data_IF_713152036016
#
_entry.id   IF_713152036016
#
_cell.length_a   1.000
_cell.length_b   1.000
_cell.length_c   1.000
_cell.angle_alpha   90.00
_cell.angle_beta   90.00
_cell.angle_gamma   90.00
#
_symmetry.space_group_name_H-M   'P 1'
#
loop_
_entity.id
_entity.type
_entity.pdbx_description
1 polymer ?
#
# COMPACT_ATOMS: atom_id res chain seq x y z
N UNK A 1 -19.86 -0.54 -12.10
CA UNK A 1 -18.63 -0.44 -12.39
C UNK A 1 -17.62 -0.47 -11.69
N UNK A 2 -16.87 -1.97 -11.30
CA UNK A 2 -15.81 -1.67 -10.41
C UNK A 2 -14.95 -0.32 -10.70
N UNK A 3 -14.71 0.48 -9.62
CA UNK A 3 -13.37 1.51 -9.93
C UNK A 3 -11.82 1.16 -10.64
N UNK A 4 -11.65 1.42 -11.31
CA UNK A 4 -10.16 1.23 -12.11
C UNK A 4 -9.09 1.07 -10.65
N UNK A 5 -8.54 0.38 -10.45
CA UNK A 5 -7.46 0.55 -9.23
C UNK A 5 -6.15 1.57 -9.22
N UNK A 6 -6.42 2.34 -9.95
CA UNK A 6 -5.61 3.18 -9.95
C UNK A 6 -6.45 4.96 -9.51
N UNK A 7 -7.88 4.62 -9.66
CA UNK A 7 -8.37 5.43 -9.41
C UNK A 7 -8.99 5.15 -7.37
N UNK A 8 -8.85 4.36 -7.24
CA UNK A 8 -9.29 3.47 -5.95
C UNK A 8 -7.99 3.83 -4.88
N UNK A 9 -6.68 3.66 -5.65
CA UNK A 9 -5.36 3.89 -5.09
C UNK A 9 -5.54 5.74 -5.01
N UNK A 10 -5.82 6.26 -5.89
CA UNK A 10 -5.37 7.97 -5.52
C UNK A 10 -6.11 8.20 -4.92
N UNK A 11 -7.92 7.87 -4.68
CA UNK A 11 -8.66 8.31 -3.62
C UNK A 11 -8.31 7.68 -2.13
N UNK A 12 -7.76 6.23 -2.12
CA UNK A 12 -7.27 6.26 -0.66
C UNK A 12 -5.60 6.93 -0.05
N UNK A 13 -5.24 7.60 -1.15
CA UNK A 13 -3.58 8.18 -0.69
C UNK A 13 -3.80 9.65 -0.96
N UNK A 14 -5.21 10.46 -0.95
CA UNK A 14 -5.76 11.64 -1.43
C UNK A 14 -6.42 11.63 0.10
N UNK A 15 -6.28 13.00 0.19
CA UNK A 15 -7.14 13.35 1.69
C UNK A 15 -8.55 13.88 1.13
N UNK A 16 -9.21 12.81 2.22
CA UNK A 16 -10.77 13.32 1.77
C UNK A 16 -11.61 14.17 3.06
N UNK A 17 -11.93 15.07 2.48
CA UNK A 17 -13.00 15.86 3.09
C UNK A 17 -14.40 15.41 4.08
N UNK A 18 -14.58 14.51 2.98
CA UNK A 18 -15.60 13.91 3.92
C UNK A 18 -15.55 12.76 4.75
N UNK A 19 -14.33 12.00 5.27
CA UNK A 19 -14.18 12.01 6.44
C UNK A 19 -14.31 12.43 7.66
N UNK A 20 -14.91 12.44 8.35
CA UNK A 20 -14.91 13.04 9.85
C UNK A 20 -13.68 13.22 10.70
N UNK A 21 -13.75 14.37 11.64
CA UNK A 21 -12.45 14.13 12.32
C UNK A 21 -12.18 13.26 13.41
N UNK A 22 -11.24 12.40 13.62
CA UNK A 22 -10.65 11.46 14.33
C UNK A 22 -9.45 12.58 15.29
N UNK A 23 -9.76 12.00 16.41
CA UNK A 23 -8.82 12.18 17.31
C UNK A 23 -7.29 12.88 17.02
N UNK A 24 -6.62 13.75 17.23
CA UNK A 24 -5.74 13.95 16.66
C UNK A 24 -4.43 13.42 17.78
N UNK A 25 -3.28 13.47 17.57
CA UNK A 25 -2.07 12.57 17.84
C UNK A 25 -0.57 12.93 17.58
N UNK A 26 0.17 13.77 18.60
CA UNK A 26 1.35 13.30 17.84
C UNK A 26 2.11 11.76 17.20
N UNK A 27 3.22 12.01 16.50
CA UNK A 27 3.30 10.64 15.45
C UNK A 27 4.52 10.36 16.76
N UNK A 28 4.69 9.08 16.75
CA UNK A 28 5.48 8.38 16.96
C UNK A 28 6.60 8.08 16.26
N UNK A 29 8.12 7.42 16.63
CA UNK A 29 8.97 7.56 15.77
C UNK A 29 8.69 6.56 14.51
N UNK A 30 8.54 5.36 14.74
CA UNK A 30 7.71 4.63 13.77
C UNK A 30 6.55 5.03 12.92
N UNK A 31 5.86 5.71 13.22
CA UNK A 31 4.55 6.32 12.20
C UNK A 31 5.16 7.65 11.32
N UNK A 32 6.11 8.40 12.22
CA UNK A 32 6.86 9.64 11.12
C UNK A 32 7.89 8.58 10.49
N UNK A 33 8.44 7.39 10.95
CA UNK A 33 9.41 6.47 9.26
C UNK A 33 8.48 6.45 8.29
N UNK A 34 6.99 5.35 8.59
CA UNK A 34 6.14 5.23 7.80
C UNK A 34 5.59 6.37 6.73
N UNK A 35 5.24 7.73 7.33
CA UNK A 35 4.85 8.72 6.70
C UNK A 35 5.93 9.15 5.52
N UNK A 36 7.12 9.32 6.35
CA UNK A 36 7.93 9.73 4.97
C UNK A 36 8.62 8.35 4.31
N UNK A 37 7.83 7.38 4.17
CA UNK A 37 8.08 6.36 3.13
C UNK A 37 7.04 6.62 2.17
N UNK A 38 5.79 6.87 2.82
CA UNK A 38 4.87 7.12 1.70
C UNK A 38 5.02 8.35 1.02
N UNK A 39 5.59 9.84 1.67
CA UNK A 39 5.85 10.40 1.01
C UNK A 39 6.86 10.56 -0.04
N UNK A 40 8.57 9.74 -0.07
CA UNK A 40 8.91 9.13 -0.62
C UNK A 40 8.33 8.78 -2.05
N UNK A 41 7.62 8.37 -2.08
CA UNK A 41 6.55 7.50 -3.47
C UNK A 41 5.91 8.84 -4.07
N UNK A 42 6.35 9.81 -3.53
CA UNK A 42 4.99 10.98 -4.06
C UNK A 42 5.73 12.39 -4.06
N UNK A 43 7.00 11.79 -4.22
CA UNK A 43 8.32 12.91 -4.68
C UNK A 43 8.15 13.47 -6.16
N UNK A 44 8.58 14.54 -6.77
CA UNK A 44 8.52 15.02 -7.74
C UNK A 44 10.15 14.43 -8.01
N UNK A 45 9.90 13.93 -9.22
CA UNK A 45 11.48 13.38 -10.60
C UNK A 45 12.16 14.06 -11.65
N UNK A 46 12.35 14.68 -11.70
CA UNK A 46 12.94 14.91 -12.72
C UNK A 46 13.52 14.14 -13.73
N UNK A 47 13.65 12.68 -13.28
CA UNK A 47 13.77 11.60 -14.35
C UNK A 47 13.07 11.22 -14.85
N UNK A 48 11.65 10.53 -14.01
CA UNK A 48 10.17 10.59 -14.59
C UNK A 48 10.09 11.79 -16.05
N UNK A 49 9.66 12.84 -15.48
CA UNK A 49 9.44 14.07 -16.49
C UNK A 49 10.37 13.76 -17.46
N UNK A 50 11.72 13.86 -17.60
CA UNK A 50 12.50 13.88 -18.66
C UNK A 50 12.70 12.38 -19.48
N UNK A 51 12.46 11.20 -18.91
CA UNK A 51 12.74 9.97 -19.22
C UNK A 51 11.91 9.93 -20.42
N UNK A 52 10.68 9.94 -20.67
CA UNK A 52 9.46 9.87 -21.85
C UNK A 52 10.00 11.06 -23.14
N UNK A 53 9.94 12.44 -22.75
CA UNK A 53 10.34 13.14 -24.16
C UNK A 53 11.79 12.68 -24.57
N UNK A 54 12.83 12.07 -23.88
CA UNK A 54 13.82 11.95 -23.76
C UNK A 54 13.87 10.72 -25.54
N UNK A 55 13.23 9.36 -24.79
CA UNK A 55 13.12 8.58 -25.04
C UNK A 55 11.95 8.49 -26.49
N UNK A 56 11.07 9.28 -26.74
CA UNK A 56 10.06 9.30 -27.27
C UNK A 56 9.96 10.93 -28.22
N UNK A 57 10.29 12.10 -27.90
CA UNK A 57 10.46 13.51 -28.19
C UNK A 57 11.17 12.93 -29.97
N UNK A 58 12.11 12.57 -29.92
CA UNK A 58 12.52 12.95 -31.69
C UNK A 58 11.92 12.22 -32.34
N UNK A 59 11.17 11.35 -32.02
CA UNK A 59 9.73 10.15 -33.42
C UNK A 59 8.93 11.54 -33.17
N UNK A 60 8.03 12.10 -32.01
CA UNK A 60 6.59 12.69 -31.58
C UNK A 60 7.10 14.05 -32.44
N UNK A 61 8.39 14.78 -32.77
CA UNK A 61 8.91 15.39 -33.07
C UNK A 61 8.68 15.66 -34.62
N UNK A 62 9.92 14.07 -35.16
CA UNK A 62 9.04 14.15 -36.69
C UNK A 62 7.89 13.49 -36.92
N UNK A 63 7.36 13.32 -36.89
CA UNK A 63 5.24 13.03 -36.91
C UNK A 63 5.01 14.88 -36.82
N UNK A 64 5.08 15.71 -36.01
CA UNK A 64 4.77 16.54 -35.88
C UNK A 64 5.10 17.77 -36.81
N UNK A 65 6.42 17.57 -37.26
CA UNK A 65 6.91 18.46 -39.19
C UNK A 65 6.27 17.91 -39.87
N UNK A 66 6.00 16.50 -40.08
CA UNK A 66 5.14 15.66 -40.65
C UNK A 66 4.17 15.84 -41.37
N UNK A 67 3.10 16.01 -39.86
CA UNK A 67 1.75 17.03 -40.05
C UNK A 67 1.80 18.02 -40.48
N UNK A 68 2.23 18.81 -40.04
CA UNK A 68 2.79 20.36 -40.36
C UNK A 68 2.88 20.70 -41.34
N UNK A 69 3.70 19.77 -42.47
CA UNK A 69 4.01 20.02 -43.87
C UNK A 69 3.34 19.83 -44.38
N UNK A 70 2.09 18.74 -44.31
CA UNK A 70 0.85 17.96 -44.65
C UNK A 70 -0.08 19.08 -44.92
N UNK A 71 -0.51 19.61 -43.51
CA UNK A 71 -1.08 20.97 -43.19
C UNK A 71 -1.23 22.34 -43.56
N UNK A 72 0.64 22.71 -43.96
CA UNK A 72 0.54 23.67 -44.71
C UNK A 72 0.45 23.04 -46.51
N UNK A 73 0.52 22.59 -47.46
CA UNK A 73 0.21 22.28 -48.00
C UNK A 73 -1.15 21.99 -48.73
N UNK A 74 -1.96 21.86 -47.85
CA UNK A 74 -3.71 21.72 -48.18
C UNK A 74 -4.03 22.82 -47.72
N UNK A 75 -3.66 23.97 -47.00
CA UNK A 75 -4.46 24.88 -46.75
C UNK A 75 -3.43 26.35 -47.03
N UNK A 76 -2.31 26.19 -47.25
CA UNK A 76 -1.68 27.47 -47.78
C UNK A 76 -0.61 27.83 -49.49
N UNK A 77 -0.59 26.25 -49.30
CA UNK A 77 0.29 26.71 -50.82
C UNK A 77 0.43 24.78 -51.10
N UNK A 78 -0.51 24.76 -52.35
CA UNK A 78 -0.82 23.27 -53.15
C UNK A 78 0.28 22.16 -53.38
N UNK A 79 1.64 24.00 -54.42
CA UNK A 79 2.69 23.41 -54.96
C UNK A 79 3.42 23.35 -54.19
N UNK A 80 4.43 23.07 -52.78
CA UNK A 80 5.33 23.58 -52.12
C UNK A 80 6.74 23.33 -52.99
N UNK A 81 7.79 24.32 -52.97
CA UNK A 81 9.39 23.84 -52.91
C UNK A 81 10.05 23.35 -52.05
N UNK A 82 9.63 21.69 -52.01
CA UNK A 82 10.09 20.39 -51.40
C UNK A 82 11.85 20.49 -50.86
N UNK A 83 12.37 20.82 -52.25
CA UNK A 83 13.59 20.99 -52.47
C UNK A 83 14.58 22.29 -51.01
N UNK A 84 13.64 23.33 -50.92
CA UNK A 84 14.22 24.39 -49.87
C UNK A 84 13.42 24.02 -48.84
N UNK A 85 12.54 22.73 -48.55
CA UNK A 85 11.80 22.87 -47.23
C UNK A 85 13.22 21.63 -46.46
N UNK A 86 13.41 20.39 -47.04
CA UNK A 86 14.54 19.88 -46.76
C UNK A 86 15.67 20.18 -46.58
N UNK A 87 16.04 21.15 -46.91
CA UNK A 87 17.54 22.25 -46.92
C UNK A 87 17.46 22.50 -45.24
N UNK A 88 16.32 22.95 -44.94
CA UNK A 88 16.49 23.51 -43.47
C UNK A 88 15.59 22.57 -42.43
N UNK A 89 15.33 21.32 -43.08
CA UNK A 89 14.90 20.10 -42.36
C UNK A 89 15.42 19.63 -40.84
N UNK A 90 16.76 19.88 -40.82
CA UNK A 90 17.19 19.76 -39.31
C UNK A 90 16.93 20.92 -38.22
N UNK A 91 16.54 22.04 -38.78
CA UNK A 91 16.17 23.01 -38.22
C UNK A 91 14.39 23.23 -37.44
N UNK A 92 13.99 22.65 -38.37
CA UNK A 92 12.57 22.45 -38.30
C UNK A 92 12.85 21.35 -37.48
N UNK A 93 13.34 20.01 -37.20
CA UNK A 93 13.22 19.38 -36.30
C UNK A 93 13.55 19.79 -34.84
N UNK A 94 14.76 20.09 -34.52
CA UNK A 94 15.36 20.76 -33.61
C UNK A 94 14.67 21.48 -32.92
N UNK A 95 13.36 22.45 -33.58
CA UNK A 95 12.49 23.63 -33.23
C UNK A 95 11.18 22.82 -32.72
N UNK A 96 10.85 21.79 -33.42
CA UNK A 96 9.79 21.02 -33.00
C UNK A 96 9.99 20.19 -31.51
N UNK A 97 11.42 19.75 -31.86
CA UNK A 97 11.32 18.85 -30.42
C UNK A 97 11.94 19.44 -29.06
N UNK A 98 12.66 20.85 -29.46
CA UNK A 98 12.33 22.27 -28.53
C UNK A 98 11.16 22.57 -27.96
N UNK A 99 10.22 22.28 -28.31
CA UNK A 99 8.79 23.14 -28.12
C UNK A 99 7.91 21.73 -28.05
N UNK A 100 8.25 20.79 -28.33
CA UNK A 100 7.34 19.24 -27.59
C UNK A 100 7.99 19.20 -26.09
N UNK A 101 9.44 19.33 -25.99
CA UNK A 101 10.48 19.35 -24.81
C UNK A 101 9.65 20.04 -23.79
N UNK A 102 9.98 21.40 -24.05
CA UNK A 102 9.03 22.73 -23.31
C UNK A 102 7.91 22.46 -22.69
N UNK A 103 6.84 21.64 -23.83
CA UNK A 103 5.41 21.67 -23.60
C UNK A 103 5.04 20.74 -22.62
N UNK A 104 6.06 19.89 -22.88
CA UNK A 104 5.79 18.43 -21.66
C UNK A 104 6.78 18.61 -20.55
N UNK A 105 7.42 19.38 -20.37
CA UNK A 105 8.18 19.48 -18.83
C UNK A 105 7.12 20.48 -18.22
N UNK A 106 6.27 21.89 -19.02
CA UNK A 106 5.76 22.69 -17.98
C UNK A 106 4.63 22.14 -18.27
N UNK A 107 3.40 20.95 -18.89
CA UNK A 107 2.51 20.29 -18.58
C UNK A 107 2.31 19.13 -17.52
N UNK A 108 3.58 18.58 -17.48
CA UNK A 108 4.36 17.47 -16.22
C UNK A 108 4.40 18.37 -15.02
N UNK A 109 5.29 19.37 -15.13
CA UNK A 109 5.23 20.31 -13.62
C UNK A 109 4.73 21.38 -13.27
N UNK A 110 3.19 21.53 -14.12
CA UNK A 110 2.15 21.85 -13.90
C UNK A 110 0.83 21.18 -12.70
N UNK A 111 0.70 19.92 -13.56
CA UNK A 111 0.29 18.57 -13.11
C UNK A 111 0.26 18.39 -11.93
N UNK A 112 2.10 18.08 -11.62
CA UNK A 112 2.45 17.48 -10.36
C UNK A 112 2.64 18.25 -9.26
N UNK A 113 2.48 19.63 -9.70
CA UNK A 113 2.07 20.92 -9.10
C UNK A 113 0.77 21.17 -7.99
N UNK A 114 0.21 20.91 -8.71
CA UNK A 114 -1.06 21.14 -8.58
C UNK A 114 -1.88 19.40 -7.94
N UNK A 115 -1.06 18.25 -7.83
CA UNK A 115 -1.46 17.15 -7.39
C UNK A 115 -2.10 17.09 -5.86
N UNK A 116 -2.87 16.93 -5.51
CA UNK A 116 -3.63 16.78 -3.96
C UNK A 116 -2.85 16.10 -3.62
N UNK A 117 -2.68 14.57 -3.99
CA UNK A 117 -1.97 13.41 -3.26
C UNK A 117 -0.42 14.18 -2.87
N UNK A 118 -0.05 14.58 -4.08
CA UNK A 118 1.24 15.12 -3.90
C UNK A 118 1.90 16.38 -2.55
N UNK A 119 1.39 17.08 -3.12
CA UNK A 119 1.33 18.73 -1.78
C UNK A 119 0.40 17.85 -0.51
N UNK A 120 -0.34 16.99 -0.44
CA UNK A 120 -0.68 16.45 0.90
C UNK A 120 1.31 16.19 1.65
N UNK A 121 1.39 14.80 0.75
CA UNK A 121 2.32 14.05 1.38
C UNK A 121 3.71 14.86 1.15
N UNK A 122 4.05 15.82 0.52
CA UNK A 122 4.76 16.64 0.12
C UNK A 122 5.39 17.29 2.28
N UNK A 123 3.94 17.50 2.79
CA UNK A 123 4.21 18.32 3.72
C UNK A 123 3.85 17.55 5.37
N UNK A 124 3.16 16.45 4.85
CA UNK A 124 1.95 15.59 6.07
C UNK A 124 3.67 14.82 6.98
N UNK A 125 4.31 14.33 6.32
CA UNK A 125 5.91 13.85 7.34
C UNK A 125 6.38 15.02 8.64
N UNK A 126 6.47 16.23 8.17
CA UNK A 126 6.42 17.45 9.48
C UNK A 126 5.80 18.25 10.08
N UNK A 127 5.02 17.80 9.33
CA UNK A 127 3.08 18.06 10.66
C UNK A 127 3.36 17.18 11.79
N UNK A 128 3.69 16.31 11.70
CA UNK A 128 4.38 15.18 12.65
C UNK A 128 3.16 14.57 13.30
N UNK A 129 1.76 14.63 12.89
CA UNK A 129 0.34 14.50 13.67
C UNK A 129 -0.11 13.44 12.51
N UNK A 130 -0.63 12.47 13.55
CA UNK A 130 -1.78 11.61 13.46
C UNK A 130 -3.32 11.38 13.33
N UNK A 131 -3.98 10.86 13.31
CA UNK A 131 -5.48 10.30 13.67
C UNK A 131 -5.85 9.00 14.14
N UNK A 132 -5.98 9.07 15.34
CA UNK A 132 -6.52 7.43 16.21
C UNK A 132 -7.85 7.63 16.35
N UNK A 133 -7.72 6.14 15.51
CA UNK A 133 -8.93 5.46 16.21
C UNK A 133 -8.98 4.67 16.79
N UNK A 134 -9.38 4.34 17.87
CA UNK A 134 -9.69 3.49 18.99
C UNK A 134 -10.78 2.38 19.11
N UNK A 135 -9.96 1.34 19.48
CA UNK A 135 -10.99 0.37 19.94
C UNK A 135 -10.47 -0.99 21.28
N UNK A 136 -11.39 -1.19 21.52
CA UNK A 136 -11.43 -1.82 22.90
C UNK A 136 -11.73 -3.73 22.61
N UNK A 137 -10.49 -4.44 22.67
CA UNK A 137 -10.77 -5.42 22.00
C UNK A 137 -10.85 -6.70 23.72
N UNK A 138 -11.75 -7.53 22.99
CA UNK A 138 -12.73 -8.34 24.43
C UNK A 138 -11.82 -10.21 24.53
N UNK A 139 -11.55 -10.17 23.44
CA UNK A 139 -11.09 -11.54 23.38
C UNK A 139 -10.36 -11.89 21.57
N UNK A 140 -9.60 -12.68 21.53
CA UNK A 140 -8.92 -12.72 19.97
C UNK A 140 -8.37 -14.22 19.64
N UNK A 141 -8.55 -14.84 18.65
CA UNK A 141 -7.82 -15.80 18.06
C UNK A 141 -6.53 -15.61 17.04
N UNK A 142 -5.05 -15.94 17.39
CA UNK A 142 -4.49 -16.21 16.40
C UNK A 142 -4.31 -17.04 15.21
N UNK A 143 -4.47 -17.14 13.79
CA UNK A 143 -4.10 -17.76 12.88
C UNK A 143 -3.10 -17.29 12.39
N UNK A 144 -2.38 -18.48 11.20
CA UNK A 144 -1.44 -18.72 10.36
C UNK A 144 -1.71 -18.62 9.14
N UNK A 145 -0.79 -17.87 8.04
CA UNK A 145 -0.82 -18.30 7.45
C UNK A 145 0.56 -18.08 6.25
N UNK A 146 0.89 -18.63 4.88
CA UNK A 146 1.69 -18.69 4.24
C UNK A 146 1.03 -18.14 2.99
N UNK A 147 1.67 -16.93 3.16
CA UNK A 147 1.53 -15.74 2.13
C UNK A 147 2.73 -15.14 1.35
N UNK A 148 3.27 -16.60 0.95
CA UNK A 148 4.73 -16.48 0.27
C UNK A 148 4.10 -15.47 -1.17
N UNK A 149 4.85 -14.13 -1.73
CA UNK A 149 4.67 -13.83 -2.97
C UNK A 149 6.30 -13.52 -3.32
N UNK A 150 6.49 -14.45 -4.40
CA UNK A 150 8.21 -14.19 -5.35
C UNK A 150 8.24 -13.21 -5.71
N UNK A 151 7.11 -12.79 -6.07
CA UNK A 151 7.59 -11.30 -7.30
C UNK A 151 7.41 -9.92 -5.99
N UNK A 152 7.33 -10.22 -4.50
CA UNK A 152 7.43 -9.17 -3.38
C UNK A 152 8.27 -9.79 -2.27
N UNK A 153 9.25 -10.39 -2.46
CA UNK A 153 10.00 -11.19 -1.18
C UNK A 153 10.20 -9.86 -0.50
N UNK A 154 10.13 -8.64 0.00
CA UNK A 154 10.65 -7.50 0.74
C UNK A 154 9.57 -7.03 1.83
N UNK A 155 9.95 -6.91 3.32
CA UNK A 155 9.05 -6.20 4.29
C UNK A 155 10.05 -5.38 4.30
N UNK A 156 9.18 -4.52 4.96
CA UNK A 156 9.46 -3.26 5.94
C UNK A 156 9.35 -3.42 7.43
N UNK A 157 10.81 -3.81 8.17
CA UNK A 157 10.26 -3.92 9.37
C UNK A 157 10.81 -2.92 10.25
N UNK A 158 10.10 -2.57 11.21
CA UNK A 158 11.26 -1.57 12.81
C UNK A 158 11.98 -2.10 13.58
N UNK A 159 13.24 -1.80 13.38
CA UNK A 159 13.95 -2.66 14.32
C UNK A 159 15.21 -1.57 14.71
N UNK A 160 15.32 -1.14 15.57
CA UNK A 160 16.48 -0.35 16.17
C UNK A 160 16.32 1.11 15.82
N UNK A 161 15.22 1.44 15.74
CA UNK A 161 14.49 3.01 15.74
C UNK A 161 14.38 3.53 14.17
N UNK A 162 14.56 2.69 13.35
CA UNK A 162 14.55 2.37 11.60
C UNK A 162 13.77 1.90 10.94
N UNK A 163 13.13 2.01 10.16
CA UNK A 163 12.68 0.96 9.10
C UNK A 163 13.83 0.44 8.28
N UNK A 164 13.81 -1.00 8.04
CA UNK A 164 15.02 -1.51 7.63
C UNK A 164 14.21 -2.67 6.51
N UNK A 165 14.47 -2.36 5.43
CA UNK A 165 14.03 -4.04 3.97
C UNK A 165 14.69 -4.73 4.58
N UNK A 166 13.70 -5.79 4.67
CA UNK A 166 14.31 -7.37 4.86
C UNK A 166 13.77 -7.99 4.13
N UNK A 167 14.08 -9.48 3.91
CA UNK A 167 13.48 -10.65 3.17
C UNK A 167 12.12 -11.11 4.32
N UNK A 168 11.15 -10.85 3.43
CA UNK A 168 9.66 -11.62 3.74
C UNK A 168 9.96 -13.14 4.10
N UNK A 169 9.80 -13.45 4.76
CA UNK A 169 9.19 -15.24 4.54
C UNK A 169 8.04 -15.72 4.56
N UNK A 170 6.79 -14.61 4.02
CA UNK A 170 5.57 -14.88 3.92
C UNK A 170 4.40 -15.74 5.04
N UNK A 171 5.43 -15.85 6.16
CA UNK A 171 4.61 -16.57 7.33
C UNK A 171 4.23 -14.91 7.52
N UNK A 172 2.49 -15.22 7.88
CA UNK A 172 1.55 -14.44 8.76
C UNK A 172 1.03 -14.82 10.02
N UNK A 173 1.04 -14.02 10.77
CA UNK A 173 0.26 -13.70 11.85
C UNK A 173 -1.35 -13.44 11.73
N UNK A 174 -2.47 -13.43 11.93
CA UNK A 174 -3.71 -13.06 11.73
C UNK A 174 -4.20 -13.36 13.29
N UNK A 175 -4.20 -11.70 13.82
CA UNK A 175 -5.32 -11.99 15.15
C UNK A 175 -6.42 -11.22 14.52
N UNK A 176 -7.02 -12.28 14.39
CA UNK A 176 -8.75 -12.03 14.72
C UNK A 176 -9.64 -11.79 15.95
N UNK A 177 -9.83 -10.51 16.24
CA UNK A 177 -10.35 -10.37 17.75
C UNK A 177 -11.29 -9.42 17.51
N UNK A 178 -12.44 -9.99 18.62
CA UNK A 178 -14.04 -9.37 19.08
C UNK A 178 -13.72 -8.06 19.63
N UNK A 179 -14.42 -7.00 19.08
CA UNK A 179 -14.53 -5.53 19.74
C UNK A 179 -15.35 -5.71 21.07
N UNK A 180 -15.29 -4.71 22.34
CA UNK A 180 -16.42 -4.38 22.88
C UNK A 180 -17.74 -4.30 21.82
N UNK A 181 -17.98 -3.25 21.13
CA UNK A 181 -18.83 -3.06 20.26
C UNK A 181 -19.22 -3.90 19.44
N UNK A 182 -19.45 -5.63 19.45
CA UNK A 182 -19.54 -6.40 18.61
C UNK A 182 -18.95 -6.70 17.17
N UNK A 183 -18.15 -5.98 16.70
CA UNK A 183 -17.70 -5.83 15.35
C UNK A 183 -16.17 -7.10 15.47
N UNK A 184 -15.83 -7.77 14.30
CA UNK A 184 -14.90 -8.09 13.95
C UNK A 184 -13.31 -7.08 14.12
N UNK A 185 -12.78 -7.53 14.43
CA UNK A 185 -11.14 -6.84 13.66
C UNK A 185 -10.16 -7.64 13.63
N UNK A 186 -9.40 -7.42 12.12
CA UNK A 186 -8.29 -8.08 12.35
C UNK A 186 -6.64 -7.37 11.86
N UNK A 187 -5.74 -8.03 12.69
CA UNK A 187 -5.05 -7.48 12.87
C UNK A 187 -3.90 -8.38 12.18
N UNK A 188 -2.47 -7.92 11.48
CA UNK A 188 -2.27 -8.72 10.18
C UNK A 188 -0.74 -8.22 10.52
N UNK A 189 0.67 -9.38 11.05
CA UNK A 189 1.63 -8.93 11.26
C UNK A 189 2.63 -9.87 10.27
N UNK A 190 3.59 -9.53 9.55
CA UNK A 190 4.33 -10.55 8.38
C UNK A 190 5.77 -10.70 9.61
N UNK A 191 6.67 -11.52 8.71
CA UNK A 191 7.90 -11.75 9.73
C UNK A 191 8.93 -11.96 9.04
N UNK A 192 9.48 -11.35 8.93
CA UNK A 192 11.13 -11.44 8.19
C UNK A 192 11.64 -13.00 8.27
N UNK A 193 12.25 -13.51 7.20
CA UNK A 193 13.27 -14.43 6.86
C UNK A 193 13.94 -14.82 5.56
N UNK A 194 14.43 -15.63 5.67
CA UNK A 194 15.16 -16.26 4.47
C UNK A 194 14.90 -16.86 3.18
N UNK A 195 14.88 -16.11 1.78
CA UNK A 195 14.64 -16.43 0.44
C UNK A 195 14.26 -17.93 0.47
N UNK A 196 13.35 -18.08 -0.31
CA UNK A 196 13.26 -19.70 -0.06
C UNK A 196 12.17 -20.43 -1.42
N UNK A 197 12.30 -20.85 -3.20
CA UNK A 197 11.30 -20.78 -3.68
C UNK A 197 10.25 -21.93 -2.96
N UNK A 198 10.32 -22.70 -2.03
CA UNK A 198 9.71 -23.44 -1.81
C UNK A 198 9.62 -23.88 0.35
N UNK A 199 9.04 -22.65 0.49
CA UNK A 199 9.19 -22.61 1.58
C UNK A 199 7.96 -23.00 2.92
N UNK A 200 8.10 -24.12 3.70
CA UNK A 200 7.15 -24.32 4.75
C UNK A 200 7.12 -23.19 5.53
N UNK A 201 6.00 -22.94 5.72
CA UNK A 201 5.76 -21.47 6.83
C UNK A 201 6.15 -22.11 8.32
N UNK A 202 6.73 -21.58 9.16
CA UNK A 202 7.09 -21.96 10.03
C UNK A 202 6.91 -20.88 11.14
N UNK A 203 5.82 -21.43 12.50
CA UNK A 203 5.79 -20.32 13.25
C UNK A 203 6.67 -19.84 13.68
N UNK A 204 6.90 -18.18 14.00
CA UNK A 204 7.74 -17.74 15.07
C UNK A 204 7.78 -17.95 16.22
N UNK A 205 9.09 -18.16 17.13
CA UNK A 205 9.44 -18.23 18.57
C UNK A 205 8.28 -17.66 19.04
N UNK A 206 7.79 -17.78 20.04
CA UNK A 206 6.82 -16.89 21.04
C UNK A 206 6.77 -15.69 21.31
N UNK A 207 7.80 -15.59 21.92
CA UNK A 207 8.57 -14.18 22.30
C UNK A 207 8.81 -13.19 20.64
N UNK A 208 8.56 -13.64 19.71
CA UNK A 208 8.39 -12.95 18.36
C UNK A 208 7.02 -12.69 17.55
N UNK A 209 6.27 -13.20 18.15
CA UNK A 209 4.85 -13.14 17.80
C UNK A 209 4.35 -12.06 18.13
N UNK A 210 3.00 -11.63 17.51
CA UNK A 210 2.09 -10.48 17.74
C UNK A 210 1.18 -10.93 19.02
N UNK A 211 1.57 -10.20 20.20
CA UNK A 211 1.05 -9.96 21.41
C UNK A 211 -0.01 -9.15 21.86
N UNK A 212 -1.38 -8.48 21.30
CA UNK A 212 -2.34 -6.96 21.17
C UNK A 212 -2.52 -7.30 22.44
N UNK A 213 -2.24 -5.11 22.97
CA UNK A 213 -3.21 -5.49 24.47
C UNK A 213 -4.59 -5.14 24.24
N UNK A 214 -5.45 -5.26 24.74
CA UNK A 214 -7.29 -4.46 25.25
C UNK A 214 -7.30 -3.24 24.26
N UNK A 215 -6.51 -2.57 24.48
CA UNK A 215 -6.47 -0.86 24.05
C UNK A 215 -5.64 -1.19 22.97
N UNK A 216 -6.69 -0.98 21.97
CA UNK A 216 -5.57 -0.68 20.59
C UNK A 216 -6.30 0.37 19.87
N UNK A 217 -5.05 1.54 19.58
CA UNK A 217 -5.04 2.54 18.47
C UNK A 217 -4.39 2.37 17.27
N UNK A 218 -5.24 2.69 16.48
CA UNK A 218 -5.09 2.85 14.90
C UNK A 218 -4.55 4.12 14.71
N UNK A 219 -3.13 4.38 13.79
CA UNK A 219 -2.79 5.81 13.70
C UNK A 219 -2.78 5.82 12.28
N UNK A 220 -4.01 6.42 11.71
CA UNK A 220 -3.53 7.08 10.63
C UNK A 220 -3.29 8.18 10.32
N UNK A 221 -2.62 8.13 8.70
CA UNK A 221 -2.34 9.94 7.83
C UNK A 221 -3.47 10.55 8.11
N UNK A 222 -3.17 11.87 8.77
CA UNK A 222 -4.57 12.84 8.58
C UNK A 222 -5.70 12.94 7.04
N UNK A 223 -7.08 13.21 7.20
CA UNK A 223 -7.73 13.06 6.66
C UNK A 223 -7.81 11.78 5.46
N UNK A 224 -6.84 10.37 6.13
CA UNK A 224 -7.03 9.71 4.74
C UNK A 224 -7.19 8.07 5.54
N UNK A 225 -7.51 6.72 4.60
CA UNK A 225 -7.59 5.80 5.20
C UNK A 225 -6.21 5.16 5.55
N UNK A 226 -5.23 5.81 5.10
CA UNK A 226 -3.68 4.85 5.12
C UNK A 226 -3.46 4.84 6.42
N UNK A 227 -3.09 3.69 7.26
CA UNK A 227 -2.78 3.25 8.67
C UNK A 227 -0.86 3.79 8.29
N UNK A 228 -0.59 4.25 9.46
CA UNK A 228 0.43 4.21 9.86
C UNK A 228 1.72 3.85 10.70
N UNK A 229 0.95 2.80 12.01
CA UNK A 229 0.93 2.39 12.97
C UNK A 229 -0.46 2.10 13.94
N UNK A 230 -0.20 1.34 14.97
CA UNK A 230 -0.77 0.43 16.01
C UNK A 230 -0.29 0.66 16.80
N UNK A 231 -0.54 1.26 18.10
CA UNK A 231 -0.46 1.53 19.30
C UNK A 231 -1.53 0.70 20.50
N UNK A 232 -0.42 -0.44 21.31
CA UNK A 232 -1.01 -0.95 22.07
C UNK A 232 -0.90 -0.79 23.51
N UNK A 233 -1.78 -0.41 24.03
CA UNK A 233 -2.29 -0.33 25.63
C UNK A 233 -3.05 -1.01 26.46
N UNK A 234 -2.80 -1.12 27.96
CA UNK A 234 -3.63 -1.59 28.83
C UNK A 234 -2.99 -3.27 29.02
N UNK A 235 -4.46 -3.71 29.04
CA UNK A 235 -3.53 -5.30 29.85
C UNK A 235 -3.34 -6.20 28.61
N UNK A 236 -2.77 -7.38 28.61
CA UNK A 236 -2.54 -8.06 27.55
C UNK A 236 -4.05 -8.75 27.02
N UNK A 237 -4.50 -8.67 25.39
CA UNK A 237 -5.35 -9.36 24.82
C UNK A 237 -5.75 -10.53 25.57
N UNK A 238 -6.72 -11.81 26.06
CA UNK A 238 -7.26 -12.67 26.04
C UNK A 238 -7.16 -13.30 24.77
N UNK A 239 -5.63 -14.03 24.29
CA UNK A 239 -6.02 -14.18 22.87
C UNK A 239 -5.27 -15.88 22.63
N UNK A 240 -6.53 -16.65 21.94
CA UNK A 240 -6.09 -18.00 21.94
C UNK A 240 -5.09 -18.04 20.77
N UNK A 241 -3.86 -18.64 21.52
CA UNK A 241 -2.98 -19.09 20.54
C UNK A 241 -3.22 -20.53 19.92
N UNK A 242 -3.47 -20.38 18.13
CA UNK A 242 -3.71 -21.95 17.72
C UNK A 242 -2.20 -22.08 16.44
N UNK A 243 -2.41 -23.00 16.44
CA UNK A 243 -1.31 -23.77 15.01
C UNK A 243 -1.98 -23.99 13.96
N UNK A 244 -3.42 -23.49 13.60
CA UNK A 244 -4.53 -23.46 12.48
C UNK A 244 -3.99 -22.66 11.39
N UNK A 245 -3.40 -23.52 10.44
CA UNK A 245 -3.25 -22.63 8.85
C UNK A 245 -4.16 -22.25 8.51
N UNK A 246 -4.25 -21.62 7.81
CA UNK A 246 -5.53 -20.91 6.61
C UNK A 246 -4.98 -21.63 5.50
N UNK A 247 -6.00 -22.43 4.71
CA UNK A 247 -5.65 -22.78 3.11
C UNK A 247 -5.82 -21.31 2.51
N UNK A 248 -5.50 -21.95 1.72
CA UNK A 248 -5.07 -20.21 -0.06
C UNK A 248 -6.51 -19.62 -0.01
N UNK A 249 -8.03 -20.22 0.26
CA UNK A 249 -9.26 -19.69 -0.22
C UNK A 249 -9.52 -19.09 1.27
N UNK A 250 -9.26 -19.41 2.64
CA UNK A 250 -9.29 -18.71 3.47
C UNK A 250 -8.96 -17.67 4.19
N UNK A 251 -7.44 -17.70 3.21
CA UNK A 251 -6.58 -16.92 3.24
C UNK A 251 -7.02 -15.57 2.26
N UNK A 252 -7.14 -15.65 1.25
CA UNK A 252 -7.91 -14.88 0.06
C UNK A 252 -9.28 -14.17 0.99
N UNK A 253 -10.07 -14.72 1.13
CA UNK A 253 -11.45 -14.52 1.97
C UNK A 253 -11.04 -13.83 3.61
N UNK A 254 -10.30 -14.03 4.07
CA UNK A 254 -9.96 -13.21 5.16
C UNK A 254 -9.01 -11.95 4.89
N UNK A 255 -8.38 -12.16 4.23
CA UNK A 255 -7.66 -10.55 3.42
C UNK A 255 -9.07 -9.36 2.93
N UNK A 256 -9.93 -10.21 1.84
CA UNK A 256 -10.97 -9.82 1.17
C UNK A 256 -11.91 -9.20 2.40
N UNK A 257 -12.32 -9.84 3.43
CA UNK A 257 -13.47 -9.47 4.47
C UNK A 257 -12.46 -8.67 5.31
N UNK A 258 -11.47 -8.56 5.89
CA UNK A 258 -10.98 -7.50 6.58
C UNK A 258 -10.75 -6.24 6.27
N UNK A 259 -11.16 -5.60 5.15
CA UNK A 259 -10.79 -4.56 4.69
C UNK A 259 -9.79 -3.40 4.76
N UNK A 260 -8.73 -3.08 4.08
CA UNK A 260 -9.66 -1.82 3.45
C UNK A 260 -8.26 -1.76 2.15
N UNK A 261 -8.61 -1.83 0.82
CA UNK A 261 -7.50 -0.90 -0.38
C UNK A 261 -6.72 -2.16 -0.01
N UNK A 262 -6.69 -3.41 -1.47
CA UNK A 262 -5.53 -3.91 -1.87
C UNK A 262 -4.37 -3.65 -2.48
N UNK A 263 -4.38 -1.87 -2.07
CA UNK A 263 -3.51 -1.23 -2.72
C UNK A 263 -2.16 -1.09 -2.34
N UNK A 264 -1.67 -1.55 -0.75
CA UNK A 264 -0.50 -2.08 -0.47
C UNK A 264 -0.46 -2.80 0.41
N UNK A 265 0.33 -3.42 0.83
CA UNK A 265 1.27 -4.40 1.79
C UNK A 265 1.92 -3.52 2.66
N UNK A 266 2.08 -3.69 4.10
CA UNK A 266 1.54 -4.33 4.82
C UNK A 266 0.05 -3.64 5.29
N UNK A 267 -0.97 -4.02 4.79
CA UNK A 267 -2.41 -3.58 5.46
C UNK A 267 -2.21 -4.57 6.93
N UNK A 268 -2.10 -3.46 7.99
CA UNK A 268 -1.52 -4.07 9.25
C UNK A 268 -2.96 -4.24 10.30
N UNK A 269 -3.96 -4.32 9.23
CA UNK A 269 -5.75 -3.74 10.01
C UNK A 269 -6.44 -4.09 9.16
N UNK A 270 -7.89 -4.15 9.67
CA UNK A 270 -9.02 -3.75 8.94
C UNK A 270 -10.11 -4.19 9.89
N UNK A 271 -11.09 -3.54 9.87
CA UNK A 271 -12.51 -4.23 10.21
C UNK A 271 -13.55 -4.45 9.45
N UNK A 272 -13.49 -5.95 9.86
CA UNK A 272 -14.36 -7.19 9.01
C UNK A 272 -16.13 -6.66 8.88
N UNK A 273 -16.79 -6.24 7.81
CA UNK A 273 -17.77 -5.93 7.10
C UNK A 273 -18.34 -6.87 8.13
N UNK A 274 -20.20 -6.28 7.59
CA UNK A 274 -21.16 -6.90 8.50
C UNK A 274 -22.12 -7.82 7.87
N UNK A 275 -21.54 -7.92 6.42
CA UNK A 275 -22.12 -9.49 5.69
C UNK A 275 -20.94 -10.31 5.72
N UNK A 276 -19.60 -10.22 5.76
CA UNK A 276 -18.48 -11.26 6.44
C UNK A 276 -18.05 -11.52 7.84
N UNK A 277 -18.88 -11.28 8.70
CA UNK A 277 -18.62 -11.34 10.00
C UNK A 277 -19.24 -12.66 10.19
N UNK A 278 -20.52 -13.46 9.82
CA UNK A 278 -20.76 -14.58 9.75
C UNK A 278 -19.94 -15.73 9.44
N UNK A 279 -19.12 -15.26 8.22
CA UNK A 279 -17.97 -15.96 7.44
C UNK A 279 -16.87 -16.55 8.76
N UNK A 280 -16.33 -15.12 9.06
CA UNK A 280 -15.35 -14.95 10.12
C UNK A 280 -15.97 -15.32 11.27
N UNK A 281 -17.09 -15.46 11.90
CA UNK A 281 -17.34 -16.24 13.05
C UNK A 281 -17.22 -17.82 13.15
N UNK A 282 -17.38 -18.31 11.92
CA UNK A 282 -17.19 -20.19 11.42
C UNK A 282 -16.06 -20.33 11.45
N UNK A 283 -14.84 -19.66 10.35
CA UNK A 283 -13.69 -19.66 10.34
C UNK A 283 -12.84 -19.60 12.00
N UNK A 284 -13.22 -18.99 12.82
CA UNK A 284 -12.47 -18.69 14.09
C UNK A 284 -13.26 -19.60 14.91
N UNK A 285 -14.47 -20.20 14.78
CA UNK A 285 -15.06 -21.49 15.46
C UNK A 285 -14.59 -22.68 15.30
N UNK A 286 -14.09 -22.80 13.44
CA UNK A 286 -13.08 -24.05 12.81
C UNK A 286 -11.73 -23.80 13.42
N UNK A 287 -11.28 -23.13 13.78
CA UNK A 287 -9.62 -22.78 14.32
C UNK A 287 -10.32 -23.09 15.72
N UNK A 288 -10.99 -22.63 16.28
CA UNK A 288 -11.20 -23.48 18.16
C UNK A 288 -11.39 -24.58 17.94
N UNK A 289 -12.55 -25.44 17.48
CA UNK A 289 -12.36 -26.71 17.54
C UNK A 289 -11.54 -27.76 16.78
N UNK A 290 -10.39 -26.93 16.08
CA UNK A 290 -9.21 -27.84 15.72
C UNK A 290 -8.04 -27.60 17.37
N UNK A 291 -7.94 -26.86 17.81
CA UNK A 291 -7.34 -26.90 18.96
C UNK A 291 -7.83 -27.32 20.18
N UNK A 292 -9.20 -27.78 20.04
CA UNK A 292 -9.88 -29.21 20.96
C UNK A 292 -9.52 -30.26 20.74
N UNK A 293 -9.44 -30.25 19.77
CA UNK A 293 -9.30 -31.72 18.99
C UNK A 293 -7.90 -32.16 19.04
N UNK A 294 -6.87 -31.73 19.38
CA UNK A 294 -5.64 -31.78 19.68
C UNK A 294 -5.29 -32.34 21.15
N UNK A 295 -4.82 -34.00 21.54
CA UNK A 295 -4.78 -34.23 22.70
C UNK A 295 -3.42 -33.74 23.26
N UNK A 296 -4.00 -32.97 24.69
CA UNK A 296 -2.68 -32.84 25.39
C UNK A 296 -2.02 -34.25 25.43
N UNK A 297 -0.41 -34.44 24.38
CA UNK A 297 0.05 -35.87 25.30
C UNK A 297 1.37 -35.40 25.67
N UNK A 298 1.41 -36.07 27.07
CA UNK A 298 2.72 -35.44 27.92
C UNK A 298 2.24 -36.21 29.08
N UNK A 299 3.52 -37.08 29.62
CA UNK A 299 4.27 -38.06 29.03
C UNK A 299 4.46 -39.26 30.04
N UNK A 300 4.95 -40.38 29.70
CA UNK A 300 4.96 -41.45 30.36
C UNK A 300 5.89 -41.61 31.44
N UNK A 301 4.97 -41.73 32.88
CA UNK A 301 6.05 -42.56 33.90
C UNK A 301 5.05 -43.80 33.75
N UNK A 302 6.49 -44.61 33.81
CA UNK A 302 6.59 -45.81 34.53
C UNK A 302 7.85 -46.60 34.29
#
# INVERSE_FOLDING_TARGET
MADNPYTLYKRFQTPDPALGPREQAPMLAQEQAWSRVHASGHRFSWIEVLMAPLCLGPFVAGLGVLLGLWLYQSLLAPEPDIDRAIGDWHGWLALAAGLFMAAWVLHNFWRDSRDPTRRYWQTMPDRGVVELEHHTLVSGISLWSNDYDPDCNTLMQWTHGKLECVHDSGVVQWVVARTEAGHWLVLKEQYPGNFSYARVGTKPAPDRQMHPCQQVAIAFAPGTQLCLGRRFSGAPLPLLDTAYWLSADELKRLADAAHHWLFFPPNRYGVVDAEEAGWVQRLVKKAQDSVAATPSSVPGET
#
